data_IF_357726716411
#
_entry.id   IF_357726716411
#
_cell.length_a   1.000
_cell.length_b   1.000
_cell.length_c   1.000
_cell.angle_alpha   90.00
_cell.angle_beta   90.00
_cell.angle_gamma   90.00
#
_symmetry.space_group_name_H-M   'P 1'
#
loop_
_entity.id
_entity.type
_entity.pdbx_description
1 polymer ?
#
# COMPACT_ATOMS: atom_id res chain seq x y z
N UNK A 1 -62.14 -7.83 -7.35
CA UNK A 1 -60.86 -8.45 -8.20
C UNK A 1 -60.71 -7.02 -8.20
N UNK A 2 -59.24 -6.01 -7.81
CA UNK A 2 -59.25 -4.53 -7.99
C UNK A 2 -58.11 -4.45 -8.38
N UNK A 3 -57.86 -3.87 -9.40
CA UNK A 3 -56.85 -3.58 -10.47
C UNK A 3 -56.64 -2.42 -9.89
N UNK A 4 -55.06 -1.95 -9.17
CA UNK A 4 -54.88 -0.55 -9.01
C UNK A 4 -54.42 0.10 -10.44
N UNK A 5 -54.49 0.74 -10.74
CA UNK A 5 -54.60 1.95 -11.86
C UNK A 5 -52.65 2.15 -11.41
N UNK A 6 -52.07 1.52 -11.39
CA UNK A 6 -50.74 2.56 -11.04
C UNK A 6 -50.11 3.78 -11.92
N UNK A 7 -50.21 4.61 -11.20
CA UNK A 7 -50.03 5.59 -11.96
C UNK A 7 -48.67 6.08 -12.74
N UNK A 8 -48.60 6.33 -13.55
CA UNK A 8 -47.33 6.28 -14.56
C UNK A 8 -45.80 7.29 -14.20
N UNK A 9 -46.47 8.55 -13.23
CA UNK A 9 -45.46 8.98 -12.50
C UNK A 9 -44.47 7.91 -11.46
N UNK A 10 -45.31 7.28 -10.72
CA UNK A 10 -45.13 6.28 -10.02
C UNK A 10 -44.16 5.33 -10.44
N UNK A 11 -44.66 4.67 -11.32
CA UNK A 11 -43.59 3.72 -11.83
C UNK A 11 -42.97 4.12 -12.48
N UNK A 12 -42.33 5.20 -13.25
CA UNK A 12 -41.13 5.96 -13.45
C UNK A 12 -39.93 5.94 -12.42
N UNK A 13 -40.82 6.65 -10.94
CA UNK A 13 -40.30 7.38 -10.00
C UNK A 13 -39.62 5.47 -9.39
N UNK A 14 -40.36 4.79 -9.13
CA UNK A 14 -39.97 3.54 -8.69
C UNK A 14 -38.59 2.55 -9.86
N UNK A 15 -38.83 2.75 -11.05
CA UNK A 15 -37.95 2.43 -12.19
C UNK A 15 -36.80 3.48 -11.67
N UNK A 16 -36.77 4.77 -11.26
CA UNK A 16 -35.23 5.85 -11.35
C UNK A 16 -34.81 4.64 -10.14
N UNK A 17 -35.63 4.32 -8.97
CA UNK A 17 -34.73 4.47 -7.67
C UNK A 17 -34.10 2.79 -7.83
N UNK A 18 -34.91 2.15 -8.38
CA UNK A 18 -33.68 0.99 -9.04
C UNK A 18 -32.78 0.97 -9.99
N UNK A 19 -33.54 2.00 -10.44
CA UNK A 19 -31.49 2.04 -11.63
C UNK A 19 -30.59 2.90 -10.98
N UNK A 20 -31.04 3.33 -9.88
CA UNK A 20 -30.41 4.39 -9.19
C UNK A 20 -29.13 3.27 -8.65
N UNK A 21 -29.94 1.99 -7.24
CA UNK A 21 -30.02 1.32 -6.64
C UNK A 21 -29.19 0.05 -7.58
N UNK A 22 -29.20 -0.22 -8.82
CA UNK A 22 -28.94 -1.09 -9.76
C UNK A 22 -27.52 -0.13 -10.01
N UNK A 23 -27.43 0.61 -10.05
CA UNK A 23 -26.21 1.70 -10.77
C UNK A 23 -25.10 1.53 -9.08
N UNK A 24 -25.74 2.00 -8.39
CA UNK A 24 -25.07 1.53 -6.90
C UNK A 24 -24.43 0.18 -6.70
N UNK A 25 -24.94 -1.11 -6.95
CA UNK A 25 -25.07 -2.06 -7.06
C UNK A 25 -23.70 -2.61 -8.12
N UNK A 26 -23.77 -1.89 -9.02
CA UNK A 26 -23.06 -2.18 -10.17
C UNK A 26 -21.54 -1.68 -10.03
N UNK A 27 -21.48 -0.41 -9.48
CA UNK A 27 -20.00 0.36 -8.81
C UNK A 27 -20.06 -0.21 -7.50
N UNK A 28 -20.71 -1.56 -6.91
CA UNK A 28 -19.94 -2.03 -5.68
C UNK A 28 -19.21 -3.33 -6.59
N UNK A 29 -19.88 -3.60 -7.52
CA UNK A 29 -19.62 -4.83 -8.29
C UNK A 29 -18.55 -4.73 -9.49
N UNK A 30 -17.94 -2.89 -9.92
CA UNK A 30 -17.27 -3.26 -9.82
C UNK A 30 -15.35 -3.39 -8.96
N UNK A 31 -15.78 -4.43 -8.26
CA UNK A 31 -14.83 -5.42 -7.39
C UNK A 31 -14.74 -6.25 -8.26
N UNK A 32 -13.82 -5.99 -8.90
CA UNK A 32 -13.50 -7.49 -9.06
C UNK A 32 -12.21 -8.00 -8.14
N UNK A 33 -12.96 -9.47 -7.77
CA UNK A 33 -12.31 -10.32 -7.15
C UNK A 33 -12.07 -9.65 -5.55
N UNK A 34 -11.94 -10.38 -4.46
CA UNK A 34 -12.55 -9.62 -3.03
C UNK A 34 -12.09 -8.41 -2.82
N UNK A 35 -12.95 -7.75 -2.96
CA UNK A 35 -12.58 -6.28 -2.12
C UNK A 35 -11.44 -5.34 -2.73
N UNK A 36 -10.69 -5.82 -3.21
CA UNK A 36 -9.56 -4.97 -4.01
C UNK A 36 -9.72 -4.30 -5.29
N UNK A 37 -9.26 -3.17 -5.37
CA UNK A 37 -9.61 -1.98 -6.39
C UNK A 37 -8.81 -2.16 -7.41
N UNK A 38 -9.11 -1.54 -8.33
CA UNK A 38 -8.31 -1.54 -9.58
C UNK A 38 -6.49 -1.11 -9.52
N UNK A 39 -5.48 -0.87 -10.46
CA UNK A 39 -4.36 -0.91 -10.43
C UNK A 39 -4.40 0.88 -9.76
N UNK A 40 -5.30 1.57 -10.24
CA UNK A 40 -5.64 2.64 -10.51
C UNK A 40 -6.07 3.05 -8.67
N UNK A 41 -6.59 2.88 -7.98
CA UNK A 41 -7.07 2.93 -6.74
C UNK A 41 -6.31 2.35 -5.69
N UNK A 42 -4.62 1.10 -6.48
CA UNK A 42 -4.59 0.36 -5.14
C UNK A 42 -3.45 1.29 -4.06
N UNK A 43 -2.56 2.38 -4.78
CA UNK A 43 -2.11 3.11 -4.02
C UNK A 43 -3.10 3.88 -2.81
N UNK A 44 -4.28 4.33 -3.13
CA UNK A 44 -5.54 5.19 -2.42
C UNK A 44 -6.00 4.22 -1.43
N UNK A 45 -6.25 3.05 -1.70
CA UNK A 45 -6.95 2.23 -1.03
C UNK A 45 -5.58 0.99 0.22
N UNK A 46 -4.31 0.98 -0.23
CA UNK A 46 -3.16 0.74 0.68
C UNK A 46 -3.32 1.79 2.14
N UNK A 47 -3.54 3.25 1.69
CA UNK A 47 -3.71 4.06 2.63
C UNK A 47 -4.62 3.81 3.83
N UNK A 48 -4.18 3.66 4.87
CA UNK A 48 -5.24 3.24 6.16
C UNK A 48 -6.11 4.51 5.93
N UNK A 49 -7.75 3.89 6.18
CA UNK A 49 -9.05 4.54 5.76
C UNK A 49 -8.99 5.76 6.75
N UNK A 50 -8.60 5.86 8.45
CA UNK A 50 -8.31 7.05 8.97
C UNK A 50 -7.62 8.13 8.36
N UNK A 51 -6.75 7.86 7.55
CA UNK A 51 -6.43 9.25 6.70
C UNK A 51 -6.68 9.54 5.27
N UNK A 52 -7.99 8.99 4.90
CA UNK A 52 -8.44 9.52 3.49
C UNK A 52 -8.49 10.83 3.18
N UNK A 53 -8.44 11.54 4.46
CA UNK A 53 -8.49 13.51 4.22
C UNK A 53 -7.49 14.10 3.94
N UNK A 54 -6.32 13.46 3.96
CA UNK A 54 -4.99 14.20 3.48
C UNK A 54 -4.18 13.17 2.44
N UNK A 55 -5.04 12.45 1.17
CA UNK A 55 -4.67 11.54 0.05
C UNK A 55 -3.62 13.12 -0.89
N UNK A 56 -2.97 12.73 -1.67
CA UNK A 56 -2.65 13.74 -2.79
C UNK A 56 -1.53 13.41 -3.43
N UNK A 57 -1.42 13.25 -4.77
CA UNK A 57 -0.23 12.91 -5.61
C UNK A 57 0.97 12.44 -4.98
N UNK A 58 1.53 11.99 -5.74
CA UNK A 58 3.07 11.48 -5.12
C UNK A 58 3.85 12.21 -4.78
N UNK A 59 4.82 12.22 -3.56
CA UNK A 59 5.82 13.08 -3.27
C UNK A 59 6.55 13.49 -4.10
N UNK A 60 7.07 14.40 -4.35
CA UNK A 60 8.34 15.28 -4.95
C UNK A 60 9.71 15.21 -4.91
N UNK A 61 9.89 14.01 -3.48
CA UNK A 61 11.24 13.89 -2.78
C UNK A 61 11.82 12.97 -3.84
N UNK A 62 10.69 12.05 -4.60
CA UNK A 62 11.49 10.81 -5.15
C UNK A 62 11.10 10.64 -6.60
N UNK A 63 11.91 10.46 -7.49
CA UNK A 63 11.04 9.97 -8.79
C UNK A 63 9.79 9.58 -9.10
N UNK A 64 9.34 9.84 -10.27
CA UNK A 64 8.12 9.22 -10.49
C UNK A 64 8.71 7.98 -11.32
N UNK A 65 8.52 7.20 -10.84
CA UNK A 65 8.59 5.16 -10.73
C UNK A 65 6.94 4.30 -11.51
N UNK A 66 6.48 4.88 -10.84
CA UNK A 66 4.83 4.49 -11.03
C UNK A 66 3.97 5.27 -11.95
N UNK A 67 2.96 4.66 -12.75
CA UNK A 67 1.78 5.70 -12.81
C UNK A 67 0.68 5.45 -12.07
N UNK A 68 1.04 4.50 -10.88
CA UNK A 68 -0.11 4.40 -9.93
C UNK A 68 0.99 4.98 -8.58
N UNK A 69 0.59 6.15 -8.06
CA UNK A 69 0.73 6.01 -6.65
C UNK A 69 0.57 7.35 -6.16
N UNK A 70 0.35 7.21 -4.39
CA UNK A 70 -0.37 8.38 -3.79
C UNK A 70 0.17 8.54 -2.55
N UNK A 71 0.15 9.91 -2.23
CA UNK A 71 0.88 10.45 -0.52
C UNK A 71 0.06 10.05 0.37
N UNK A 72 -0.05 9.68 1.66
CA UNK A 72 -1.01 9.94 2.68
C UNK A 72 0.01 10.81 3.79
N UNK A 73 -0.74 11.98 4.28
CA UNK A 73 0.22 12.53 5.20
C UNK A 73 -0.53 11.77 6.87
N UNK A 74 0.32 11.50 7.37
CA UNK A 74 -0.03 10.91 8.85
C UNK A 74 -0.31 11.89 9.88
N UNK A 75 0.71 12.80 10.02
CA UNK A 75 0.90 13.77 11.08
C UNK A 75 1.93 14.67 10.67
N UNK A 76 2.29 16.18 11.83
CA UNK A 76 2.85 17.02 11.53
C UNK A 76 4.20 16.66 10.98
N UNK A 77 5.13 16.74 9.80
CA UNK A 77 6.37 16.14 9.35
C UNK A 77 5.85 14.19 8.84
N UNK A 78 5.01 13.61 9.34
CA UNK A 78 4.93 12.23 9.12
C UNK A 78 3.89 11.84 8.05
N UNK A 79 4.44 11.29 6.71
CA UNK A 79 3.33 10.58 5.57
C UNK A 79 3.58 9.07 5.02
N UNK A 80 3.16 8.75 4.69
CA UNK A 80 3.02 7.17 3.74
C UNK A 80 3.07 7.83 2.17
N UNK A 81 4.04 7.67 1.26
CA UNK A 81 4.16 7.63 0.09
C UNK A 81 4.08 6.01 -0.53
N UNK A 82 3.19 5.92 -1.16
CA UNK A 82 2.63 4.09 -2.22
C UNK A 82 2.86 4.58 -3.57
N UNK A 83 3.58 3.54 -4.12
CA UNK A 83 3.81 3.21 -5.86
C UNK A 83 3.66 2.03 -5.59
N UNK A 84 2.58 1.51 -6.74
CA UNK A 84 1.94 0.39 -7.18
C UNK A 84 2.39 -0.27 -8.60
N UNK A 85 2.54 -1.31 -8.32
CA UNK A 85 2.95 -2.09 -9.92
C UNK A 85 2.20 -3.21 -10.29
N UNK A 86 1.54 -3.49 -11.42
CA UNK A 86 0.63 -4.78 -11.55
C UNK A 86 1.65 -5.30 -12.57
N UNK A 87 2.77 -4.99 -12.61
CA UNK A 87 3.59 -5.71 -13.68
C UNK A 87 4.94 -6.06 -13.52
N UNK A 88 5.63 -7.16 -13.26
CA UNK A 88 6.62 -7.36 -12.82
C UNK A 88 8.24 -6.50 -12.83
N UNK A 89 8.14 -6.65 -14.59
CA UNK A 89 9.05 -5.74 -15.01
C UNK A 89 9.14 -3.99 -15.16
N UNK A 90 8.01 -3.55 -15.14
CA UNK A 90 7.72 -2.15 -14.35
C UNK A 90 8.54 -1.92 -12.89
N UNK A 91 8.28 -3.00 -11.96
CA UNK A 91 8.65 -2.89 -10.59
C UNK A 91 9.97 -3.88 -10.49
N UNK A 92 10.30 -3.99 -11.49
CA UNK A 92 12.12 -4.04 -11.34
C UNK A 92 12.86 -3.10 -11.44
N UNK A 93 12.44 -2.39 -12.71
CA UNK A 93 12.80 -1.21 -12.60
C UNK A 93 12.73 -0.10 -12.39
N UNK A 94 11.16 0.19 -11.73
CA UNK A 94 10.97 1.53 -10.80
C UNK A 94 12.13 1.24 -9.74
N UNK A 95 12.01 -0.07 -9.16
CA UNK A 95 12.82 -0.22 -7.91
C UNK A 95 14.55 0.22 -8.06
N UNK A 96 14.99 -0.26 -9.22
CA UNK A 96 16.15 0.19 -9.50
C UNK A 96 16.39 1.59 -9.94
N UNK A 97 15.73 2.21 -10.64
CA UNK A 97 15.59 3.89 -10.74
C UNK A 97 15.64 3.90 -9.10
N UNK A 98 14.40 3.85 -8.43
CA UNK A 98 14.64 4.22 -6.86
C UNK A 98 15.80 4.03 -5.99
N UNK A 99 16.42 2.99 -6.44
CA UNK A 99 17.48 2.53 -5.45
C UNK A 99 18.96 3.93 -6.12
N UNK A 100 19.21 3.70 -7.33
CA UNK A 100 19.99 4.53 -7.82
C UNK A 100 20.13 5.99 -7.26
N UNK A 101 18.20 6.37 -7.47
CA UNK A 101 17.90 7.96 -6.85
C UNK A 101 18.86 8.29 -5.57
N UNK A 102 17.90 7.43 -4.53
CA UNK A 102 18.45 7.28 -3.31
C UNK A 102 20.05 7.16 -2.85
N UNK A 103 20.65 6.42 -3.51
CA UNK A 103 22.47 6.40 -3.31
C UNK A 103 22.94 7.77 -4.05
N UNK A 104 22.34 8.63 -5.21
CA UNK A 104 22.83 9.82 -5.27
C UNK A 104 22.63 11.24 -4.24
N UNK A 105 21.69 11.36 -3.74
CA UNK A 105 20.52 12.06 -3.17
C UNK A 105 20.77 11.90 -1.90
N UNK A 106 21.03 11.12 -0.77
CA UNK A 106 21.42 10.81 0.55
C UNK A 106 21.93 9.38 0.82
N UNK A 107 21.51 9.49 2.33
CA UNK A 107 22.40 8.23 2.78
C UNK A 107 21.10 7.32 2.99
N UNK A 108 22.14 5.94 2.29
CA UNK A 108 21.08 4.54 2.58
C UNK A 108 21.70 3.40 2.94
N UNK A 109 20.75 2.64 3.93
CA UNK A 109 21.38 2.02 5.04
C UNK A 109 20.37 0.90 5.12
N UNK A 110 20.97 -1.00 5.08
CA UNK A 110 20.19 -1.87 5.49
C UNK A 110 19.52 -2.18 7.22
N UNK A 111 18.19 -2.39 7.33
CA UNK A 111 17.53 -2.41 8.71
C UNK A 111 17.03 -3.19 8.85
N UNK A 112 16.77 -4.27 9.82
CA UNK A 112 16.00 -5.29 10.24
C UNK A 112 15.08 -4.46 11.21
N UNK A 113 13.97 -4.17 10.89
CA UNK A 113 12.60 -4.18 11.52
C UNK A 113 11.78 -5.40 12.16
N UNK A 114 11.22 -4.64 13.55
CA UNK A 114 10.39 -6.10 13.88
C UNK A 114 9.39 -4.85 14.11
N UNK A 115 7.93 -5.29 13.85
CA UNK A 115 6.87 -4.77 14.13
C UNK A 115 5.83 -5.59 15.24
N UNK A 116 6.40 -6.40 15.37
CA UNK A 116 5.37 -7.47 16.56
C UNK A 116 4.84 -6.41 17.39
N UNK A 117 5.13 -5.94 18.35
CA UNK A 117 4.27 -5.15 19.10
C UNK A 117 3.31 -4.25 18.67
N UNK A 118 3.62 -3.49 17.57
CA UNK A 118 2.46 -2.62 17.14
C UNK A 118 1.53 -3.09 16.30
N UNK A 119 1.82 -4.18 15.47
CA UNK A 119 0.84 -5.36 14.82
C UNK A 119 -0.18 -5.64 16.03
N UNK A 120 0.32 -6.23 16.61
CA UNK A 120 -0.51 -6.86 18.13
C UNK A 120 -1.35 -6.06 18.87
N UNK A 121 -0.84 -4.75 18.70
CA UNK A 121 -1.49 -3.43 19.08
C UNK A 121 -2.82 -3.11 18.04
N UNK A 122 -2.60 -3.01 16.89
CA UNK A 122 -3.18 -2.90 15.61
C UNK A 122 -4.83 -4.12 15.85
N UNK A 123 -3.88 -5.27 15.81
CA UNK A 123 -4.96 -6.22 15.75
C UNK A 123 -6.00 -6.36 16.80
N UNK A 124 -5.54 -6.05 18.13
CA UNK A 124 -6.78 -5.55 19.37
C UNK A 124 -7.61 -4.47 19.35
N UNK A 125 -7.29 -3.64 18.33
CA UNK A 125 -8.18 -2.69 17.81
C UNK A 125 -9.11 -2.58 17.42
N UNK A 126 -8.42 -3.55 15.93
CA UNK A 126 -9.47 -4.18 15.09
C UNK A 126 -10.47 -5.51 15.61
N UNK A 127 -9.81 -6.02 16.11
CA UNK A 127 -10.74 -7.10 16.78
C UNK A 127 -11.75 -6.61 17.97
N UNK A 128 -11.68 -5.43 18.47
CA UNK A 128 -12.90 -4.38 19.01
C UNK A 128 -13.53 -4.00 18.03
N UNK A 129 -13.38 -3.43 16.82
CA UNK A 129 -13.94 -2.79 16.24
C UNK A 129 -14.72 -3.40 15.10
N UNK A 130 -14.98 -5.12 15.59
CA UNK A 130 -15.13 -6.10 14.23
C UNK A 130 -14.84 -6.15 12.99
N UNK A 131 -13.17 -5.17 12.48
CA UNK A 131 -12.66 -4.55 11.45
C UNK A 131 -11.91 -5.93 11.53
N UNK A 132 -11.54 -7.01 11.55
CA UNK A 132 -10.16 -7.85 11.70
C UNK A 132 -10.07 -8.77 10.48
N UNK A 133 -9.26 -8.73 10.09
CA UNK A 133 -8.82 -9.86 9.04
C UNK A 133 -7.24 -10.54 9.40
N UNK A 134 -6.79 -11.80 8.88
CA UNK A 134 -5.82 -12.08 9.47
C UNK A 134 -4.89 -11.55 8.51
N UNK A 135 -3.36 -11.00 8.96
CA UNK A 135 -2.06 -11.25 7.87
C UNK A 135 -1.30 -11.85 8.42
N UNK A 136 -0.97 -13.12 7.39
CA UNK A 136 -0.16 -14.32 7.49
C UNK A 136 1.44 -14.08 7.39
N UNK A 137 1.57 -12.51 6.96
CA UNK A 137 3.01 -12.46 6.61
C UNK A 137 4.29 -12.12 7.61
N UNK A 138 5.12 -11.92 7.34
CA UNK A 138 6.32 -12.07 8.26
C UNK A 138 6.43 -11.14 9.42
N UNK A 139 6.19 -10.52 10.64
CA UNK A 139 6.43 -9.34 11.54
C UNK A 139 7.72 -8.76 11.53
N UNK A 140 8.84 -9.62 10.98
CA UNK A 140 10.11 -9.09 10.93
C UNK A 140 10.75 -9.43 9.82
N UNK A 141 11.16 -8.20 9.29
CA UNK A 141 11.65 -7.79 7.81
C UNK A 141 12.99 -7.17 7.66
N UNK A 142 13.65 -6.96 6.60
CA UNK A 142 14.47 -5.84 5.95
C UNK A 142 13.46 -5.13 5.77
N UNK A 143 14.32 -3.28 5.67
CA UNK A 143 13.87 -2.76 5.59
C UNK A 143 15.04 -1.53 4.48
N UNK A 144 15.18 -0.59 4.17
CA UNK A 144 15.97 0.09 3.49
C UNK A 144 15.80 1.65 4.05
N UNK A 145 16.32 1.92 5.07
CA UNK A 145 16.77 3.38 5.58
C UNK A 145 17.08 4.57 4.49
N UNK A 146 16.80 5.40 4.80
CA UNK A 146 16.88 6.31 3.68
C UNK A 146 17.24 7.90 4.63
N UNK A 147 18.15 8.23 4.73
CA UNK A 147 18.50 9.83 5.29
C UNK A 147 18.78 10.56 4.02
N UNK A 148 18.09 12.09 4.00
CA UNK A 148 18.42 13.45 3.35
C UNK A 148 18.48 14.51 4.15
N UNK A 149 18.62 15.47 3.58
CA UNK A 149 17.90 16.89 4.50
C UNK A 149 16.53 16.94 3.92
N UNK A 150 16.29 16.79 3.18
CA UNK A 150 14.77 16.81 2.93
C UNK A 150 13.60 16.23 3.76
N UNK A 151 13.75 14.55 3.96
CA UNK A 151 13.41 13.50 4.42
C UNK A 151 14.05 12.24 4.64
N UNK A 152 13.99 11.61 6.11
CA UNK A 152 14.19 10.72 6.38
C UNK A 152 13.29 9.23 6.57
N UNK A 153 13.57 7.92 6.90
CA UNK A 153 12.58 7.45 6.61
C UNK A 153 12.94 5.61 5.78
N UNK A 154 12.14 5.23 6.14
CA UNK A 154 12.14 3.57 5.38
C UNK A 154 11.50 3.39 4.67
N UNK A 155 11.88 2.92 3.71
CA UNK A 155 11.09 1.76 2.41
C UNK A 155 11.10 0.29 2.44
N UNK A 156 9.98 -0.10 2.08
CA UNK A 156 9.17 -1.62 1.99
C UNK A 156 8.88 -1.68 0.57
N UNK A 157 9.53 -2.94 0.26
CA UNK A 157 9.13 -3.54 -1.14
C UNK A 157 7.97 -4.77 -0.54
N UNK A 158 7.28 -4.67 -1.21
CA UNK A 158 5.74 -6.42 -0.98
C UNK A 158 5.85 -6.68 -2.54
N UNK A 159 5.77 -8.11 -2.58
CA UNK A 159 5.75 -8.47 -3.47
C UNK A 159 4.43 -9.51 -3.85
N UNK A 160 3.78 -9.45 -4.02
CA UNK A 160 2.84 -10.46 -4.15
C UNK A 160 1.75 -10.32 -2.89
N UNK A 161 1.81 -9.07 -2.67
CA UNK A 161 1.15 -9.24 -1.00
C UNK A 161 -0.42 -9.66 -0.88
N UNK A 162 -1.05 -10.21 -1.65
CA UNK A 162 -2.69 -10.17 -1.74
C UNK A 162 -3.28 -11.70 -1.93
N UNK A 163 -3.61 -12.00 -3.32
CA UNK A 163 -3.90 -13.14 -4.29
C UNK A 163 -2.55 -14.20 -4.51
N UNK A 164 -2.42 -15.23 -4.73
CA UNK A 164 -1.68 -15.94 -5.61
C UNK A 164 -1.83 -15.22 -7.27
N UNK A 165 -3.22 -15.43 -7.63
CA UNK A 165 -3.49 -14.94 -9.09
C UNK A 165 -2.83 -13.75 -9.41
N UNK A 166 -2.59 -12.86 -8.78
CA UNK A 166 -2.39 -11.27 -9.38
C UNK A 166 -0.65 -11.08 -8.82
N UNK A 167 -0.35 -10.75 -10.11
CA UNK A 167 1.04 -9.88 -10.17
C UNK A 167 0.86 -8.41 -9.45
N UNK A 168 0.55 -7.81 -7.75
CA UNK A 168 0.59 -7.12 -7.31
C UNK A 168 2.03 -6.87 -6.82
N UNK A 169 2.51 -5.61 -6.78
CA UNK A 169 3.58 -5.58 -6.03
C UNK A 169 3.53 -3.76 -5.59
N UNK A 170 4.59 -3.52 -4.66
CA UNK A 170 4.14 -2.46 -4.19
C UNK A 170 6.25 -1.88 -3.68
N UNK A 171 5.63 -0.83 -3.46
CA UNK A 171 6.76 0.43 -2.86
C UNK A 171 6.66 1.04 -1.72
N UNK A 172 6.80 1.45 -0.54
CA UNK A 172 6.13 2.05 0.54
C UNK A 172 7.33 2.86 1.32
N UNK A 173 7.25 4.17 1.20
CA UNK A 173 8.35 4.88 2.02
C UNK A 173 7.60 5.51 3.07
N UNK A 174 7.56 5.50 4.10
CA UNK A 174 7.11 5.86 5.48
C UNK A 174 8.52 6.88 6.03
N UNK A 175 7.85 8.37 5.68
CA UNK A 175 8.57 9.44 5.97
C UNK A 175 8.16 10.26 6.84
N UNK A 176 9.63 10.96 7.39
CA UNK A 176 9.18 12.22 7.79
C UNK A 176 10.24 13.39 7.30
N UNK A 177 9.20 14.06 7.24
CA UNK A 177 9.59 15.91 6.49
C UNK A 177 10.71 16.61 7.16
N UNK A 178 12.14 17.11 6.72
CA UNK A 178 13.39 17.39 7.34
C UNK A 178 13.91 16.37 7.64
N UNK A 179 15.45 17.32 8.07
CA UNK A 179 16.14 16.67 9.15
C UNK A 179 15.93 16.36 10.38
N UNK A 180 15.57 14.99 10.71
CA UNK A 180 15.15 14.41 11.71
C UNK A 180 16.21 13.32 12.34
N UNK A 181 16.54 12.85 13.46
CA UNK A 181 16.80 11.47 14.18
C UNK A 181 16.09 10.41 13.92
N UNK A 182 16.11 9.74 12.94
CA UNK A 182 15.52 8.35 12.31
C UNK A 182 15.31 7.39 13.19
N UNK A 183 16.65 7.11 14.29
CA UNK A 183 16.80 6.43 14.94
C UNK A 183 15.72 6.81 16.45
N UNK A 184 15.03 8.10 16.93
CA UNK A 184 14.44 8.68 17.88
C UNK A 184 12.77 8.21 17.15
N UNK A 185 12.39 8.49 15.97
CA UNK A 185 11.38 8.44 15.12
C UNK A 185 11.31 6.82 14.75
N UNK A 186 11.86 6.02 15.08
CA UNK A 186 11.63 4.65 14.90
C UNK A 186 10.18 3.97 15.30
N UNK A 187 10.20 4.28 16.37
CA UNK A 187 9.08 3.75 17.28
C UNK A 187 7.79 4.38 16.57
N UNK A 188 7.26 5.73 16.20
CA UNK A 188 6.11 5.73 15.41
C UNK A 188 6.09 5.52 13.95
N UNK A 189 7.62 5.33 13.33
CA UNK A 189 7.45 4.74 11.88
C UNK A 189 7.07 3.47 11.82
N UNK A 190 6.81 2.33 13.26
CA UNK A 190 6.95 1.13 13.06
C UNK A 190 5.33 1.21 13.29
N UNK A 191 5.05 2.01 14.37
CA UNK A 191 2.83 2.31 14.25
C UNK A 191 2.34 2.41 12.84
N UNK A 192 3.32 3.53 12.26
CA UNK A 192 2.46 3.93 11.31
C UNK A 192 2.57 2.68 9.63
N UNK A 193 3.60 2.01 9.54
CA UNK A 193 3.37 0.06 9.15
C UNK A 193 2.72 -0.29 9.45
N UNK A 194 2.73 -0.93 10.55
CA UNK A 194 2.09 -1.54 11.15
C UNK A 194 0.39 -1.50 10.92
N UNK A 195 -0.09 0.25 11.03
CA UNK A 195 -1.17 0.16 10.22
C UNK A 195 -1.65 0.27 8.97
N UNK A 196 -0.71 0.22 8.05
CA UNK A 196 -0.77 -0.46 6.56
C UNK A 196 -0.61 -1.60 5.96
N UNK A 197 -0.15 -2.24 7.23
CA UNK A 197 0.88 -3.77 6.59
C UNK A 197 -0.42 -4.86 6.48
N UNK A 198 -0.58 -4.64 4.94
CA UNK A 198 -1.21 -6.02 4.62
C UNK A 198 -0.35 -7.44 4.27
N UNK A 199 -0.80 -8.60 4.38
CA UNK A 199 -0.28 -9.65 3.52
C UNK A 199 -1.48 -10.79 3.94
N UNK A 200 -1.75 -11.42 2.85
CA UNK A 200 -2.89 -12.33 2.91
C UNK A 200 -2.23 -13.12 1.74
N UNK A 201 -0.93 -13.29 1.21
CA UNK A 201 -0.65 -14.22 0.46
C UNK A 201 0.53 -14.97 1.18
N UNK A 202 0.54 -16.54 0.98
CA UNK A 202 1.67 -17.11 1.75
C UNK A 202 2.83 -17.25 1.42
N UNK A 203 2.96 -17.25 -0.24
CA UNK A 203 3.89 -17.04 -1.05
C UNK A 203 4.34 -15.33 -1.29
N UNK A 204 3.68 -14.32 -0.95
CA UNK A 204 4.25 -13.25 -0.79
C UNK A 204 5.21 -12.87 0.21
N UNK A 205 5.69 -11.78 0.17
CA UNK A 205 7.09 -11.67 0.82
C UNK A 205 6.73 -10.08 0.77
N UNK A 206 7.87 -9.11 2.13
CA UNK A 206 7.87 -8.09 2.37
C UNK A 206 9.77 -7.70 2.40
N UNK A 207 10.35 -6.91 1.90
CA UNK A 207 11.79 -7.00 2.22
C UNK A 207 12.29 -5.51 2.33
N UNK A 208 13.35 -5.14 1.97
CA UNK A 208 13.90 -4.11 1.32
C UNK A 208 14.21 -3.79 0.01
N UNK A 209 14.54 -2.46 -0.47
CA UNK A 209 14.95 -2.29 -1.68
C UNK A 209 16.37 -3.09 -2.14
N UNK A 210 16.34 -3.88 -3.27
CA UNK A 210 17.55 -3.99 -4.24
C UNK A 210 17.61 -3.10 -5.06
N UNK A 211 18.89 -3.57 -5.78
CA UNK A 211 19.45 -3.26 -7.05
C UNK A 211 19.01 -4.34 -8.15
N UNK A 212 18.96 -4.33 -9.22
CA UNK A 212 18.34 -5.32 -10.41
C UNK A 212 19.15 -6.35 -10.64
N UNK A 213 20.62 -5.81 -10.78
CA UNK A 213 21.90 -6.68 -10.76
C UNK A 213 21.92 -7.42 -9.24
N UNK A 214 21.65 -7.07 -8.23
CA UNK A 214 21.66 -8.01 -6.95
C UNK A 214 20.35 -9.14 -6.98
N UNK A 215 19.30 -8.70 -7.72
CA UNK A 215 17.98 -9.52 -7.88
C UNK A 215 18.51 -10.40 -8.51
N UNK A 216 19.16 -10.17 -9.91
CA UNK A 216 19.44 -11.17 -10.63
C UNK A 216 20.63 -11.98 -10.32
N UNK A 217 21.47 -11.77 -9.23
CA UNK A 217 22.48 -12.74 -8.91
C UNK A 217 21.91 -13.60 -7.79
N UNK A 218 20.73 -12.90 -6.70
CA UNK A 218 20.30 -13.93 -5.97
C UNK A 218 19.02 -15.06 -6.71
N UNK A 219 18.15 -14.90 -7.87
CA UNK A 219 18.01 -15.26 -8.50
C UNK A 219 18.84 -16.78 -9.12
N UNK A 220 19.75 -16.23 -9.66
CA UNK A 220 20.54 -16.99 -10.25
C UNK A 220 20.94 -17.95 -9.13
N UNK A 221 21.25 -18.29 -8.09
CA UNK A 221 22.06 -18.52 -6.59
C UNK A 221 20.79 -19.61 -6.37
N UNK A 222 19.31 -19.11 -6.31
CA UNK A 222 18.74 -19.86 -6.31
C UNK A 222 17.76 -21.04 -7.20
N UNK A 223 18.33 -21.02 -8.53
CA UNK A 223 18.56 -21.50 -9.47
C UNK A 223 19.21 -22.81 -9.73
N UNK A 224 20.23 -23.39 -9.29
CA UNK A 224 21.36 -23.62 -8.78
C UNK A 224 21.11 -25.40 -7.53
N UNK A 225 19.79 -24.90 -7.21
CA UNK A 225 19.15 -25.97 -5.96
C UNK A 225 18.03 -26.38 -6.81
#
# INVERSE_FOLDING_TARGET
MFYNKVNKKIAFLVFLIVALVGIWFILDTLLIGPGLPRSESMPKWYIPGAWRGNVQRCTSFFPQISPYCNLGKYSEGKFINVWYFDDESEFLKGEDTLYRCLNANGSVFQQKLNISTELQEKIKRDEANNSWGPTIGSHSFNATGYQSPETSGYFLVYEKPFLETREDYFIVYYGIMGLTNLTEETPELKKLIAESYYMSNEEGKVDSLMAEDEKEKNNSLLSWF
#
